data_IF_301788639193
#
_entry.id   IF_301788639193
#
_cell.length_a   1.000
_cell.length_b   1.000
_cell.length_c   1.000
_cell.angle_alpha   90.00
_cell.angle_beta   90.00
_cell.angle_gamma   90.00
#
_symmetry.space_group_name_H-M   'P 1'
#
loop_
_entity.id
_entity.type
_entity.pdbx_description
1 polymer ?
#
# COMPACT_ATOMS: atom_id res chain seq x y z
N UNK A 1 -9.48 15.99 18.75
CA UNK A 1 -8.26 16.46 18.67
C UNK A 1 -8.44 17.80 19.97
N UNK A 2 -7.81 18.01 20.59
CA UNK A 2 -7.68 18.89 21.63
C UNK A 2 -6.35 19.45 21.19
N UNK A 3 -6.55 21.03 21.11
CA UNK A 3 -5.56 22.17 21.35
C UNK A 3 -5.06 22.50 23.30
N UNK A 4 -3.90 22.14 22.97
CA UNK A 4 -3.23 23.00 24.87
C UNK A 4 -2.78 24.03 24.60
N UNK A 5 -1.81 24.39 23.67
CA UNK A 5 -1.89 26.13 23.57
C UNK A 5 -1.48 25.75 21.98
N UNK A 6 -1.52 27.35 21.76
CA UNK A 6 -0.98 27.59 20.17
C UNK A 6 -0.18 26.86 19.47
N UNK A 7 0.87 25.89 19.82
CA UNK A 7 1.91 25.08 19.74
C UNK A 7 2.15 23.69 19.99
N UNK A 8 0.96 23.25 20.97
CA UNK A 8 1.12 22.01 21.43
C UNK A 8 -0.82 21.13 20.89
N UNK A 9 -0.37 19.94 20.52
CA UNK A 9 -1.57 19.61 20.48
C UNK A 9 -1.93 18.03 20.87
N UNK A 10 -3.31 17.41 20.54
CA UNK A 10 -3.04 16.06 21.37
C UNK A 10 -4.27 15.46 20.65
N UNK A 11 -3.76 14.08 19.79
CA UNK A 11 -5.21 13.18 19.61
C UNK A 11 -4.98 12.20 19.55
N UNK A 12 -6.31 11.60 19.74
CA UNK A 12 -6.40 10.28 20.04
C UNK A 12 -7.65 9.43 19.11
N UNK A 13 -7.36 8.30 18.17
CA UNK A 13 -8.28 7.69 17.58
C UNK A 13 -8.21 6.15 18.35
N UNK A 14 -9.73 5.50 18.21
CA UNK A 14 -9.98 4.41 18.45
C UNK A 14 -10.94 3.77 17.20
N UNK A 15 -10.72 3.02 16.57
CA UNK A 15 -11.65 2.49 15.61
C UNK A 15 -11.04 0.69 15.28
N UNK A 16 -12.46 0.44 15.16
CA UNK A 16 -12.60 -1.33 15.03
C UNK A 16 -12.97 -1.29 13.76
N UNK A 17 -12.61 -2.60 12.54
CA UNK A 17 -13.33 -3.41 11.48
C UNK A 17 -14.47 -4.82 12.17
N UNK A 18 -15.43 -4.54 11.72
CA UNK A 18 -16.10 -5.79 12.19
C UNK A 18 -16.98 -6.07 10.37
N UNK A 19 -16.41 -7.77 10.01
CA UNK A 19 -16.35 -7.80 8.90
C UNK A 19 -17.48 -8.78 9.34
N UNK A 20 -18.65 -8.90 7.94
CA UNK A 20 -19.17 -10.41 8.10
C UNK A 20 -18.90 -10.95 6.34
N UNK A 21 -18.99 -11.93 6.61
CA UNK A 21 -19.06 -12.55 4.64
C UNK A 21 -19.37 -13.35 4.98
N UNK A 22 -20.62 -13.61 3.94
CA UNK A 22 -21.64 -14.69 3.75
C UNK A 22 -21.20 -15.52 2.31
N UNK A 23 -20.75 -16.25 1.68
CA UNK A 23 -20.65 -17.03 0.56
C UNK A 23 -21.78 -18.13 0.51
N UNK A 24 -22.58 -17.63 -0.79
CA UNK A 24 -23.63 -18.51 -1.06
C UNK A 24 -23.30 -19.40 -2.33
N UNK A 25 -23.44 -20.56 -2.79
CA UNK A 25 -23.18 -20.67 -3.72
C UNK A 25 -23.89 -21.95 -4.32
N UNK A 26 -24.41 -22.09 -5.43
CA UNK A 26 -25.08 -22.92 -6.04
C UNK A 26 -25.69 -24.14 -5.89
N UNK A 27 -24.45 -24.56 -4.88
CA UNK A 27 -23.92 -26.63 -4.64
C UNK A 27 -24.12 -26.33 -2.84
N UNK A 28 -25.02 -25.44 -2.30
CA UNK A 28 -25.90 -25.50 -1.39
C UNK A 28 -24.43 -25.38 -0.21
N UNK A 29 -23.12 -24.94 -0.19
CA UNK A 29 -22.23 -24.30 1.04
C UNK A 29 -22.50 -23.05 1.39
N UNK A 30 -23.19 -23.16 1.95
CA UNK A 30 -23.15 -21.91 2.96
C UNK A 30 -22.04 -21.79 4.25
N UNK A 31 -20.98 -21.11 3.73
CA UNK A 31 -20.13 -20.57 4.69
C UNK A 31 -19.93 -19.08 4.99
N UNK A 32 -20.27 -19.21 6.36
CA UNK A 32 -20.08 -17.97 6.98
C UNK A 32 -19.17 -17.51 7.96
N UNK A 33 -18.09 -16.49 7.66
CA UNK A 33 -17.14 -16.02 8.16
C UNK A 33 -17.38 -14.58 8.97
N UNK A 34 -17.42 -14.39 10.24
CA UNK A 34 -17.33 -13.22 10.74
C UNK A 34 -15.79 -12.78 11.66
N UNK A 35 -15.22 -11.43 11.38
CA UNK A 35 -14.16 -11.23 11.92
C UNK A 35 -14.25 -9.66 12.49
N UNK A 36 -14.11 -9.48 14.11
CA UNK A 36 -13.70 -8.64 14.79
C UNK A 36 -11.87 -8.20 14.84
N UNK A 37 -11.57 -6.72 14.23
CA UNK A 37 -10.11 -6.66 14.56
C UNK A 37 -10.37 -5.12 14.83
N UNK A 38 -9.02 -4.55 15.63
CA UNK A 38 -8.85 -3.21 15.43
C UNK A 38 -8.46 -2.73 14.36
N UNK A 39 -8.83 -1.09 14.10
CA UNK A 39 -8.04 -0.60 12.57
C UNK A 39 -7.18 0.49 13.41
N UNK A 40 -7.74 1.39 13.97
CA UNK A 40 -6.39 2.31 14.66
C UNK A 40 -6.92 2.58 16.06
N UNK A 41 -5.33 2.20 16.95
CA UNK A 41 -5.73 2.72 18.26
C UNK A 41 -4.12 3.22 18.62
N UNK A 42 -4.49 4.77 18.31
CA UNK A 42 -2.92 5.33 18.16
C UNK A 42 -3.72 6.73 19.14
N UNK A 43 -2.23 6.96 20.22
CA UNK A 43 -2.39 8.52 20.65
C UNK A 43 -1.26 9.29 20.13
N UNK A 44 -1.01 10.76 19.36
CA UNK A 44 -0.37 11.18 19.03
C UNK A 44 -0.73 12.80 19.97
N UNK A 45 0.85 13.18 20.40
CA UNK A 45 1.48 14.39 20.75
C UNK A 45 2.48 15.22 19.28
N UNK A 46 1.93 16.48 19.55
CA UNK A 46 2.51 17.58 18.81
C UNK A 46 2.80 19.01 19.82
N UNK A 47 3.99 18.97 19.50
CA UNK A 47 4.93 19.85 19.86
C UNK A 47 5.78 20.68 19.33
N UNK A 48 5.38 21.96 18.67
CA UNK A 48 6.02 22.66 17.89
C UNK A 48 6.07 22.05 15.93
N UNK A 49 7.73 21.94 16.21
CA UNK A 49 7.94 21.09 14.86
C UNK A 49 8.24 19.60 15.17
N UNK A 50 7.81 18.99 16.12
CA UNK A 50 7.57 17.22 16.30
C UNK A 50 6.68 17.10 16.79
N UNK A 51 6.30 15.48 16.25
CA UNK A 51 5.17 14.39 16.05
C UNK A 51 5.43 13.75 16.79
N UNK A 52 5.23 13.30 17.42
CA UNK A 52 4.71 11.68 18.48
C UNK A 52 3.75 10.87 18.19
N UNK A 53 3.71 9.78 17.89
CA UNK A 53 2.32 8.99 17.51
C UNK A 53 2.88 7.12 17.75
N UNK A 54 2.18 6.91 18.73
CA UNK A 54 1.98 5.30 19.74
C UNK A 54 1.43 5.02 19.37
N UNK A 55 1.33 3.29 18.78
CA UNK A 55 -0.22 2.39 18.63
C UNK A 55 -0.45 1.92 17.87
N UNK A 56 -1.39 1.57 17.12
CA UNK A 56 -1.45 0.96 15.88
C UNK A 56 -2.08 2.25 15.14
N UNK A 57 -1.25 2.25 14.17
CA UNK A 57 -1.07 3.37 13.33
C UNK A 57 -1.03 3.44 11.50
N UNK A 58 -1.40 3.61 11.22
CA UNK A 58 -1.07 4.04 9.54
C UNK A 58 0.09 4.64 9.01
N UNK A 59 1.55 3.80 8.71
CA UNK A 59 2.49 4.40 7.98
C UNK A 59 2.43 4.95 6.44
N UNK A 60 2.62 5.40 6.13
CA UNK A 60 2.33 5.82 4.86
C UNK A 60 3.34 6.83 3.86
N UNK A 61 4.05 6.69 3.17
CA UNK A 61 4.87 7.15 2.00
C UNK A 61 4.97 6.78 0.92
N UNK A 62 5.77 7.42 -0.39
CA UNK A 62 6.21 6.85 -1.39
C UNK A 62 5.19 7.84 -2.24
N UNK A 63 5.73 8.26 -3.48
CA UNK A 63 4.94 9.06 -4.71
C UNK A 63 3.91 7.78 -5.53
N UNK A 64 4.22 6.68 -5.40
CA UNK A 64 3.42 5.88 -6.40
C UNK A 64 2.11 5.79 -6.34
N UNK A 65 0.78 5.48 -6.95
CA UNK A 65 -0.48 5.48 -6.61
C UNK A 65 -0.91 3.90 -6.96
N UNK A 66 -0.69 3.07 -8.04
CA UNK A 66 -1.44 1.94 -8.07
C UNK A 66 -0.12 1.30 -7.99
N UNK A 67 1.19 1.02 -8.11
CA UNK A 67 2.08 0.12 -7.98
C UNK A 67 3.18 0.67 -7.33
N UNK A 68 2.97 0.50 -5.51
CA UNK A 68 3.79 1.27 -4.71
C UNK A 68 4.95 0.26 -4.14
N UNK A 69 6.29 0.19 -4.56
CA UNK A 69 7.43 -0.32 -3.96
C UNK A 69 7.59 -0.12 -2.37
N UNK A 70 7.02 1.02 -2.00
CA UNK A 70 7.37 1.33 -0.69
C UNK A 70 6.03 1.76 0.70
N UNK A 71 5.14 0.67 -0.22
CA UNK A 71 4.38 0.00 0.99
C UNK A 71 4.73 -1.02 1.70
N UNK A 72 5.43 -0.43 2.25
CA UNK A 72 6.54 -1.55 3.81
C UNK A 72 5.41 -1.63 4.95
N UNK A 73 4.54 -0.94 5.05
CA UNK A 73 3.81 -0.77 6.69
C UNK A 73 2.41 -0.46 6.39
N UNK A 74 2.03 -0.49 5.35
CA UNK A 74 0.34 -0.32 4.95
C UNK A 74 0.20 -1.02 3.33
N UNK A 75 -0.90 -1.67 3.45
CA UNK A 75 -1.12 -2.67 1.81
C UNK A 75 -2.56 -1.69 1.18
N UNK A 76 -2.04 -0.85 -0.01
CA UNK A 76 -3.36 -0.01 -0.34
C UNK A 76 -3.35 -0.81 -1.40
N UNK A 77 -4.55 -1.34 -1.47
CA UNK A 77 -5.30 -1.80 -3.28
C UNK A 77 -6.15 -1.27 -4.07
N UNK A 78 -5.01 -0.67 -5.15
CA UNK A 78 -6.28 0.47 -5.99
C UNK A 78 -7.73 0.28 -6.27
N UNK A 79 -7.91 -1.30 -6.37
CA UNK A 79 -9.01 -1.87 -6.36
C UNK A 79 -10.13 -1.85 -5.91
N UNK A 80 -9.80 -1.63 -4.29
CA UNK A 80 -10.55 -1.40 -2.96
C UNK A 80 -11.24 0.22 -3.34
N UNK A 81 -12.50 0.39 -3.40
CA UNK A 81 -13.05 2.00 -3.24
C UNK A 81 -12.64 2.53 -1.48
N UNK A 82 -12.99 1.60 -0.94
CA UNK A 82 -12.26 2.03 0.27
C UNK A 82 -11.23 2.41 0.96
N UNK A 83 -10.16 2.04 -0.35
CA UNK A 83 -8.82 2.08 0.71
C UNK A 83 -8.27 2.10 1.69
N UNK A 84 -9.43 0.64 2.22
CA UNK A 84 -8.87 0.25 3.60
C UNK A 84 -7.27 -0.29 3.77
N UNK A 85 -6.60 -0.20 4.71
CA UNK A 85 -5.33 -0.11 4.94
C UNK A 85 -5.10 -1.16 6.56
N UNK A 86 -4.17 -1.93 6.27
CA UNK A 86 -3.31 -2.64 8.32
C UNK A 86 -2.78 -1.42 8.43
N UNK A 87 -2.56 -1.38 9.75
CA UNK A 87 -1.64 -0.41 10.86
C UNK A 87 -0.80 -1.19 11.17
N UNK A 88 -0.13 -0.77 11.28
CA UNK A 88 1.31 -1.08 11.90
C UNK A 88 1.24 -0.58 13.42
N UNK A 89 1.70 -1.59 14.59
CA UNK A 89 1.82 -1.30 16.04
C UNK A 89 3.21 -0.48 16.26
N UNK A 90 3.38 0.29 16.83
CA UNK A 90 5.28 1.52 16.93
C UNK A 90 4.77 2.82 17.15
N UNK A 91 5.83 3.51 17.75
CA UNK A 91 6.31 4.24 17.58
C UNK A 91 6.71 5.25 16.67
N UNK A 92 5.74 6.38 15.96
CA UNK A 92 6.55 7.35 14.84
C UNK A 92 6.90 8.39 15.64
N UNK A 93 7.60 8.91 14.95
CA UNK A 93 8.36 10.67 15.35
C UNK A 93 8.91 10.94 14.25
N UNK A 94 8.23 12.38 14.18
CA UNK A 94 8.24 13.12 13.05
C UNK A 94 9.34 14.43 13.43
N UNK A 95 9.84 15.34 12.23
CA UNK A 95 10.33 16.12 12.94
C UNK A 95 10.59 17.70 11.64
N UNK A 96 10.14 18.54 11.65
CA UNK A 96 9.62 19.63 10.53
C UNK A 96 10.53 20.68 10.30
N UNK A 97 11.37 20.66 9.11
CA UNK A 97 12.32 21.61 9.38
C UNK A 97 11.21 22.89 8.53
N UNK A 98 12.52 24.20 9.46
CA UNK A 98 12.18 25.36 8.05
C UNK A 98 11.51 25.20 6.85
N UNK A 99 12.16 24.76 6.21
CA UNK A 99 12.67 24.74 4.77
C UNK A 99 11.05 23.56 4.23
N UNK A 100 10.63 23.00 5.08
CA UNK A 100 9.54 22.18 4.72
C UNK A 100 9.99 20.86 4.42
N UNK A 101 11.56 20.68 4.80
CA UNK A 101 12.01 19.10 4.45
C UNK A 101 11.55 18.42 6.03
N UNK A 102 11.33 17.42 6.02
CA UNK A 102 11.33 16.49 7.41
C UNK A 102 11.73 14.88 7.57
N UNK A 103 12.11 14.76 8.58
CA UNK A 103 12.77 13.74 9.16
C UNK A 103 11.56 12.95 9.98
N UNK A 104 11.46 11.44 9.46
CA UNK A 104 11.27 10.57 9.92
C UNK A 104 11.81 9.49 10.85
N UNK A 105 11.47 8.95 12.01
CA UNK A 105 12.00 7.35 12.42
C UNK A 105 10.70 7.18 12.87
N UNK A 106 10.87 5.75 13.21
CA UNK A 106 9.81 4.66 13.51
C UNK A 106 10.43 3.20 14.18
N UNK A 107 10.13 2.84 15.26
CA UNK A 107 10.19 1.70 15.85
C UNK A 107 9.19 1.17 16.01
N UNK A 108 8.90 -0.83 15.48
CA UNK A 108 7.61 -1.18 15.76
C UNK A 108 8.10 -1.98 16.06
N UNK A 109 6.68 -3.18 16.52
CA UNK A 109 7.23 -3.85 17.45
C UNK A 109 5.86 -4.89 17.54
N UNK A 110 5.89 -6.62 17.14
CA UNK A 110 4.45 -7.22 17.19
C UNK A 110 4.04 -7.42 16.09
N UNK A 111 4.54 -6.99 14.53
CA UNK A 111 4.14 -7.40 13.87
C UNK A 111 4.75 -8.45 13.11
N UNK A 112 3.46 -9.39 12.41
CA UNK A 112 3.76 -10.37 11.62
C UNK A 112 3.42 -10.65 10.20
N UNK A 113 2.55 -10.39 9.54
CA UNK A 113 1.95 -10.20 8.12
C UNK A 113 2.65 -9.90 6.98
N UNK A 114 2.71 -10.73 5.95
CA UNK A 114 3.58 -10.16 4.97
C UNK A 114 2.74 -8.77 4.61
N UNK A 115 3.33 -7.48 4.13
CA UNK A 115 2.57 -6.27 3.40
C UNK A 115 3.43 -6.01 1.88
N UNK A 116 2.48 -5.12 1.34
CA UNK A 116 2.60 -5.39 0.00
C UNK A 116 3.00 -5.88 -0.73
N UNK A 117 4.49 -5.80 -1.56
CA UNK A 117 5.22 -6.93 -2.21
C UNK A 117 6.17 -7.36 -1.50
N UNK A 118 5.64 -8.02 -0.16
CA UNK A 118 7.07 -8.80 0.90
C UNK A 118 6.56 -10.19 0.29
N UNK A 119 7.94 -10.44 0.17
CA UNK A 119 8.26 -12.08 -0.24
C UNK A 119 7.95 -13.24 1.27
N UNK A 120 8.47 -12.41 2.36
CA UNK A 120 8.39 -12.92 3.45
C UNK A 120 7.59 -12.11 4.80
N UNK A 121 7.32 -12.77 5.75
CA UNK A 121 6.41 -12.18 6.88
C UNK A 121 7.71 -11.82 7.70
N UNK A 122 6.99 -10.78 8.59
CA UNK A 122 7.93 -10.32 10.10
C UNK A 122 8.11 -11.18 10.70
N UNK A 123 9.22 -10.95 11.55
CA UNK A 123 9.55 -12.00 12.96
C UNK A 123 8.53 -11.22 13.76
N UNK A 124 7.52 -11.54 14.42
CA UNK A 124 7.01 -10.67 15.47
C UNK A 124 7.53 -10.27 16.72
N UNK A 125 8.57 -11.29 17.00
CA UNK A 125 9.15 -11.09 18.41
C UNK A 125 10.19 -10.28 18.55
N UNK A 126 10.80 -9.54 17.80
CA UNK A 126 11.74 -8.52 17.01
C UNK A 126 11.21 -7.31 16.75
N UNK A 127 11.92 -6.29 17.03
CA UNK A 127 11.78 -5.21 16.56
C UNK A 127 11.79 -4.23 15.33
N UNK A 128 11.19 -3.50 14.96
CA UNK A 128 11.55 -3.01 13.70
C UNK A 128 12.05 -1.73 13.21
N UNK A 129 13.30 -1.11 12.84
CA UNK A 129 13.60 0.09 13.16
C UNK A 129 14.22 0.40 11.88
N UNK A 130 13.58 1.65 11.65
CA UNK A 130 14.02 2.95 10.40
C UNK A 130 13.55 4.17 10.09
N UNK A 131 14.19 5.12 9.12
CA UNK A 131 14.15 6.35 9.40
C UNK A 131 13.98 6.90 7.81
N UNK A 132 13.20 7.59 7.46
CA UNK A 132 13.28 8.45 6.21
C UNK A 132 13.80 10.33 6.59
N UNK A 133 14.59 10.63 5.12
CA UNK A 133 14.65 11.96 4.70
C UNK A 133 13.34 12.39 4.00
N UNK A 134 12.77 13.35 3.50
CA UNK A 134 12.46 13.85 2.60
C UNK A 134 12.49 15.64 2.33
N UNK A 135 12.48 15.75 1.28
CA UNK A 135 13.31 17.42 0.94
C UNK A 135 12.45 17.83 -0.38
N UNK A 136 11.86 19.01 -0.11
CA UNK A 136 11.43 19.64 -1.40
C UNK A 136 12.63 20.19 -2.12
N UNK A 137 12.02 20.02 -3.18
CA UNK A 137 13.35 20.55 -4.62
C UNK A 137 12.04 21.26 -5.66
N UNK A 138 12.60 22.54 -6.29
CA UNK A 138 11.94 23.04 -7.37
C UNK A 138 10.93 21.98 -8.46
N UNK A 139 9.80 22.51 -7.83
CA UNK A 139 8.97 21.92 -9.02
C UNK A 139 8.48 19.94 -8.26
N UNK A 140 9.20 19.92 -7.43
CA UNK A 140 8.91 18.57 -6.67
C UNK A 140 9.48 18.13 -5.19
N UNK A 141 9.43 16.78 -5.25
CA UNK A 141 10.29 16.46 -3.94
C UNK A 141 10.93 14.95 -4.42
N UNK A 142 11.93 15.01 -3.19
CA UNK A 142 12.52 13.68 -3.31
C UNK A 142 12.88 13.17 -1.52
N UNK A 143 12.70 11.63 -1.37
CA UNK A 143 12.81 11.23 -0.21
C UNK A 143 13.74 9.94 -0.19
N UNK A 144 14.78 9.52 0.85
CA UNK A 144 15.27 8.09 1.11
C UNK A 144 14.53 7.40 2.35
N UNK A 145 14.60 6.56 1.97
CA UNK A 145 14.04 5.72 3.77
C UNK A 145 15.12 4.52 3.43
N UNK A 146 15.25 4.12 4.72
CA UNK A 146 15.63 2.70 5.12
C UNK A 146 14.91 2.50 6.54
N UNK A 147 14.84 0.88 6.40
CA UNK A 147 14.04 0.35 7.46
C UNK A 147 14.73 -1.34 7.46
N UNK A 148 15.02 -2.01 8.59
CA UNK A 148 15.67 -3.20 9.25
C UNK A 148 14.16 -3.76 10.03
N UNK A 149 14.75 -5.00 9.73
CA UNK A 149 13.59 -5.86 10.49
C UNK A 149 14.49 -7.04 10.10
N UNK A 150 13.62 -8.33 10.99
CA UNK A 150 14.12 -9.97 11.46
C UNK A 150 12.59 -10.15 10.02
N UNK A 151 13.04 -11.15 9.12
CA UNK A 151 11.79 -12.01 8.47
C UNK A 151 11.97 -13.56 8.92
N UNK A 152 10.77 -14.17 8.59
CA UNK A 152 10.87 -15.65 9.36
C UNK A 152 10.37 -15.93 7.85
N UNK A 153 11.10 -16.99 7.15
CA UNK A 153 10.57 -18.27 5.85
C UNK A 153 10.18 -19.24 6.55
N UNK A 154 9.69 -19.26 7.69
CA UNK A 154 9.23 -20.40 8.20
C UNK A 154 8.36 -21.45 7.40
N UNK A 155 7.46 -20.39 6.97
CA UNK A 155 6.12 -21.17 6.14
C UNK A 155 6.08 -21.40 4.77
N UNK A 156 6.64 -20.78 4.65
CA UNK A 156 6.99 -20.47 2.42
C UNK A 156 7.74 -21.55 1.77
N UNK A 157 8.67 -21.66 2.54
CA UNK A 157 10.24 -22.10 1.19
C UNK A 157 10.50 -23.80 1.76
N UNK A 158 9.39 -24.74 2.28
CA UNK A 158 9.84 -26.04 3.10
C UNK A 158 11.44 -26.29 3.02
N UNK A 159 12.40 -25.09 2.62
CA UNK A 159 13.75 -25.81 2.17
C UNK A 159 14.39 -24.89 3.40
N UNK A 160 14.92 -25.22 4.27
CA UNK A 160 15.76 -24.35 5.47
C UNK A 160 15.51 -23.22 6.16
N UNK A 161 14.34 -23.69 6.63
CA UNK A 161 13.40 -22.28 7.30
C UNK A 161 14.02 -21.74 8.50
N UNK A 162 14.26 -20.25 8.08
CA UNK A 162 15.09 -19.67 8.80
C UNK A 162 13.93 -18.79 9.77
N UNK A 163 13.57 -18.75 10.89
CA UNK A 163 12.87 -18.27 11.91
C UNK A 163 13.35 -16.57 11.83
N UNK A 164 14.45 -16.75 11.89
CA UNK A 164 14.97 -14.96 11.86
C UNK A 164 15.85 -14.58 10.59
N UNK A 165 15.86 -14.20 9.80
CA UNK A 165 16.77 -13.38 8.82
C UNK A 165 16.53 -11.87 8.71
N UNK A 166 18.26 -11.44 9.21
CA UNK A 166 18.01 -9.77 9.16
C UNK A 166 17.48 -9.71 7.50
N UNK A 167 17.23 -8.45 7.58
CA UNK A 167 16.28 -7.98 6.21
C UNK A 167 16.59 -6.51 6.64
N UNK A 168 17.44 -5.36 5.16
CA UNK A 168 17.88 -4.21 5.29
C UNK A 168 17.01 -4.06 3.98
N UNK A 169 16.36 -3.09 4.13
CA UNK A 169 15.66 -2.58 3.06
C UNK A 169 16.37 -0.59 2.90
N UNK A 170 16.44 -0.21 1.61
CA UNK A 170 16.64 1.09 1.16
C UNK A 170 15.14 1.55 0.21
N UNK A 171 14.80 2.87 0.55
CA UNK A 171 14.24 3.25 -0.59
C UNK A 171 14.18 4.63 -0.86
N UNK A 172 14.17 4.70 -2.37
CA UNK A 172 13.93 6.10 -3.00
C UNK A 172 12.67 6.47 -3.21
N UNK A 173 11.93 7.60 -3.14
CA UNK A 173 11.14 8.42 -3.96
C UNK A 173 11.48 9.74 -4.33
N UNK A 174 10.48 9.68 -5.70
CA UNK A 174 10.49 11.35 -6.24
C UNK A 174 9.16 11.43 -7.26
N UNK A 175 8.83 12.88 -6.86
CA UNK A 175 7.49 13.55 -7.68
C UNK A 175 7.56 14.55 -8.24
N UNK A 176 7.81 14.69 -9.28
CA UNK A 176 7.77 16.31 -9.82
C UNK A 176 6.35 16.42 -10.82
N UNK A 177 6.09 17.84 -10.50
CA UNK A 177 4.88 18.72 -11.29
C UNK A 177 5.63 19.57 -12.49
N UNK A 178 5.54 19.09 -13.74
CA UNK A 178 6.35 19.94 -14.96
C UNK A 178 4.97 20.13 -15.92
N UNK A 179 3.85 19.86 -15.51
CA UNK A 179 2.70 20.45 -16.67
C UNK A 179 2.19 19.05 -16.16
N UNK A 180 2.93 17.86 -15.97
CA UNK A 180 2.42 16.84 -16.00
C UNK A 180 2.86 15.89 -14.58
N UNK A 181 2.54 15.55 -14.25
CA UNK A 181 2.91 14.71 -12.66
C UNK A 181 3.99 13.49 -13.28
N UNK A 182 5.13 13.30 -12.46
CA UNK A 182 5.58 12.39 -13.19
C UNK A 182 6.69 12.10 -11.24
N UNK A 183 6.51 10.62 -10.99
CA UNK A 183 7.32 10.14 -9.93
C UNK A 183 7.73 8.92 -10.19
N UNK A 184 8.40 8.57 -9.38
CA UNK A 184 9.48 7.44 -9.31
C UNK A 184 9.32 7.36 -7.77
N UNK A 185 9.43 5.73 -7.89
CA UNK A 185 9.73 4.67 -6.69
C UNK A 185 10.55 3.74 -6.27
N UNK A 186 11.55 3.37 -5.79
CA UNK A 186 12.01 2.00 -5.75
C UNK A 186 12.57 1.70 -4.40
N UNK A 187 12.93 0.28 -4.57
CA UNK A 187 12.92 -0.62 -2.72
C UNK A 187 13.87 -1.48 -3.55
N UNK A 188 15.23 -1.29 -2.39
CA UNK A 188 16.19 -2.56 -2.85
C UNK A 188 16.11 -3.21 -1.35
N UNK A 189 15.79 -4.51 -1.49
CA UNK A 189 15.57 -5.38 -0.11
C UNK A 189 16.92 -6.62 0.16
N UNK A 190 17.65 -6.74 0.86
CA UNK A 190 18.61 -7.30 1.16
C UNK A 190 18.64 -8.29 2.67
N UNK A 191 18.34 -9.52 2.19
CA UNK A 191 18.00 -10.55 2.97
C UNK A 191 19.76 -11.35 3.16
N UNK A 192 20.11 -11.61 4.73
CA UNK A 192 21.24 -11.92 5.37
C UNK A 192 21.45 -13.50 4.78
N UNK A 193 20.24 -14.10 5.24
CA UNK A 193 21.02 -15.28 4.91
C UNK A 193 20.10 -15.71 3.26
N UNK A 194 21.09 -16.99 2.98
CA UNK A 194 20.92 -16.79 1.74
C UNK A 194 19.32 -17.80 1.43
N UNK A 195 18.17 -17.55 1.07
CA UNK A 195 17.14 -18.02 0.75
C UNK A 195 16.82 -17.95 -1.19
N UNK A 196 17.87 -18.50 -1.36
CA UNK A 196 17.63 -18.76 -3.30
C UNK A 196 17.62 -17.58 -3.95
N UNK A 197 16.64 -17.21 -4.75
CA UNK A 197 16.33 -15.95 -5.52
C UNK A 197 15.58 -15.13 -4.82
N UNK A 198 15.01 -15.50 -3.42
CA UNK A 198 14.78 -14.40 -2.50
C UNK A 198 15.34 -13.64 -1.65
N UNK A 199 16.79 -13.84 -1.69
CA UNK A 199 17.51 -13.45 -0.85
C UNK A 199 18.13 -12.04 -1.11
N UNK A 200 17.52 -11.38 -2.63
CA UNK A 200 17.83 -9.96 -2.60
C UNK A 200 16.55 -9.33 -3.54
N UNK A 201 15.90 -8.22 -3.44
CA UNK A 201 14.97 -7.79 -4.27
C UNK A 201 15.19 -6.76 -4.67
N UNK A 202 14.54 -6.38 -5.64
CA UNK A 202 14.23 -4.61 -6.52
C UNK A 202 13.16 -4.76 -6.91
N UNK A 203 12.45 -3.81 -6.93
CA UNK A 203 11.68 -2.78 -6.84
C UNK A 203 11.90 -1.81 -7.71
N UNK A 204 11.07 -1.02 -8.64
CA UNK A 204 11.18 -0.12 -9.39
C UNK A 204 10.29 0.63 -10.23
N UNK A 205 9.44 1.00 -9.67
CA UNK A 205 8.55 1.66 -10.33
C UNK A 205 8.29 3.14 -10.92
N UNK A 206 8.06 3.60 -12.72
CA UNK A 206 8.04 4.74 -12.87
C UNK A 206 6.75 5.01 -13.37
N UNK A 207 6.05 6.20 -13.00
CA UNK A 207 4.64 6.48 -13.06
C UNK A 207 4.46 8.17 -13.68
N UNK A 208 3.45 8.81 -14.37
CA UNK A 208 2.64 9.75 -14.50
C UNK A 208 1.39 9.74 -14.51
N UNK A 209 0.98 10.94 -14.75
CA UNK A 209 -0.46 11.32 -14.72
C UNK A 209 -0.71 12.86 -15.34
N UNK A 210 -2.08 12.81 -16.10
CA UNK A 210 -2.07 13.66 -16.72
C UNK A 210 -3.94 14.60 -16.73
N UNK A 211 -4.53 15.48 -16.71
CA UNK A 211 -5.21 15.92 -16.49
C UNK A 211 -6.10 16.43 -17.48
N UNK A 212 -6.77 16.16 -19.03
CA UNK A 212 -7.33 16.51 -19.98
C UNK A 212 -8.64 17.36 -19.37
N UNK A 213 -8.25 18.50 -20.65
CA UNK A 213 -9.63 19.81 -20.00
C UNK A 213 -10.57 18.89 -20.41
N UNK A 214 -11.04 18.02 -20.53
CA UNK A 214 -12.47 17.46 -21.22
C UNK A 214 -13.23 16.96 -20.55
N UNK A 215 -14.12 17.85 -20.80
CA UNK A 215 -15.76 18.16 -20.10
C UNK A 215 -15.71 18.57 -18.71
N UNK A 216 -15.32 18.00 -17.48
CA UNK A 216 -15.05 17.85 -15.82
C UNK A 216 -13.88 17.84 -15.54
N UNK A 217 -12.64 17.05 -16.71
CA UNK A 217 -11.68 16.82 -16.61
C UNK A 217 -11.55 15.43 -16.32
N UNK A 218 -10.94 14.85 -17.60
CA UNK A 218 -10.24 13.61 -17.56
C UNK A 218 -8.81 13.01 -16.94
N UNK A 219 -9.08 12.67 -16.05
CA UNK A 219 -7.62 12.04 -15.37
C UNK A 219 -7.03 10.50 -15.87
N UNK A 220 -5.92 10.68 -16.62
CA UNK A 220 -5.58 9.95 -17.24
C UNK A 220 -3.94 9.15 -16.17
N UNK A 221 -3.52 8.15 -15.71
CA UNK A 221 -2.48 7.53 -14.79
C UNK A 221 -2.00 6.40 -14.84
N UNK A 222 -0.52 6.75 -15.80
CA UNK A 222 -0.13 5.47 -16.41
C UNK A 222 1.31 4.60 -15.20
N UNK A 223 1.58 3.56 -14.79
CA UNK A 223 2.49 3.16 -13.76
C UNK A 223 3.06 2.37 -14.33
N UNK A 224 4.66 1.77 -14.46
CA UNK A 224 5.37 0.30 -14.84
C UNK A 224 5.99 0.10 -13.70
N UNK A 225 5.80 -0.72 -13.18
CA UNK A 225 6.28 -1.49 -11.89
C UNK A 225 7.51 -2.77 -12.64
N UNK A 226 9.15 -3.39 -12.75
CA UNK A 226 9.67 -4.30 -12.41
C UNK A 226 9.81 -4.29 -11.27
N UNK A 227 9.88 -5.63 -10.95
CA UNK A 227 9.93 -6.57 -9.98
C UNK A 227 11.25 -7.81 -9.91
N UNK A 228 12.40 -7.72 -9.07
CA UNK A 228 13.48 -8.46 -9.50
C UNK A 228 13.50 -9.11 -8.43
N UNK A 229 13.49 -10.24 -7.92
CA UNK A 229 14.37 -11.52 -6.76
C UNK A 229 15.57 -12.21 -7.57
N UNK A 230 16.26 -11.99 -6.79
CA UNK A 230 17.46 -12.46 -7.28
C UNK A 230 18.00 -13.17 -5.72
N UNK A 231 19.40 -14.02 -6.68
CA UNK A 231 20.31 -14.55 -5.77
C UNK A 231 21.52 -13.78 -4.95
N UNK A 232 22.18 -14.59 -3.90
CA UNK A 232 23.13 -13.76 -3.73
C UNK A 232 24.23 -13.32 -4.76
N UNK A 233 24.64 -14.44 -5.75
CA UNK A 233 25.82 -13.87 -6.40
C UNK A 233 24.90 -13.06 -7.93
N UNK A 234 23.49 -12.82 -7.87
CA UNK A 234 23.50 -11.97 -8.76
C UNK A 234 23.31 -12.74 -10.34
N UNK A 235 23.14 -14.35 -10.17
CA UNK A 235 23.28 -15.20 -11.16
C UNK A 235 22.35 -15.85 -11.64
N UNK A 236 21.18 -15.77 -10.50
CA UNK A 236 19.55 -16.28 -11.18
C UNK A 236 18.68 -14.91 -10.44
N UNK A 237 18.35 -14.62 -11.61
CA UNK A 237 16.76 -13.74 -11.59
C UNK A 237 15.37 -14.44 -11.80
N UNK A 238 14.10 -13.85 -10.93
CA UNK A 238 12.98 -14.07 -11.20
C UNK A 238 12.60 -12.54 -11.71
N UNK A 239 12.33 -12.48 -12.57
CA UNK A 239 11.54 -10.45 -13.06
C UNK A 239 9.97 -10.56 -13.60
N UNK A 240 9.06 -10.03 -12.78
CA UNK A 240 7.67 -9.71 -13.48
C UNK A 240 8.12 -8.34 -13.91
N UNK A 241 7.33 -7.75 -14.66
CA UNK A 241 7.40 -6.51 -15.12
C UNK A 241 5.58 -6.69 -15.48
N UNK A 242 5.07 -5.30 -14.97
CA UNK A 242 3.43 -5.16 -14.03
C UNK A 242 2.90 -4.23 -14.49
N UNK A 243 2.00 -3.18 -15.71
CA UNK A 243 1.79 -2.16 -16.20
C UNK A 243 0.26 -1.77 -15.26
N UNK A 244 0.15 -0.51 -14.52
CA UNK A 244 -1.29 -0.26 -14.45
C UNK A 244 -2.01 0.97 -15.07
N UNK A 245 -2.78 1.11 -16.13
CA UNK A 245 -3.29 2.43 -16.20
C UNK A 245 -4.72 2.12 -15.45
N UNK A 246 -5.02 3.54 -15.03
CA UNK A 246 -6.06 4.00 -13.97
C UNK A 246 -6.77 5.36 -15.41
N UNK A 247 -7.73 5.15 -15.47
CA UNK A 247 -8.48 6.50 -16.46
C UNK A 247 -9.94 7.07 -15.08
N UNK A 248 -9.94 8.23 -14.84
CA UNK A 248 -10.97 8.88 -13.92
C UNK A 248 -11.55 9.83 -14.52
N UNK A 249 -12.74 9.76 -14.55
CA UNK A 249 -13.87 11.07 -15.13
C UNK A 249 -15.01 11.19 -13.74
N UNK A 250 -15.30 12.13 -13.62
CA UNK A 250 -15.91 13.01 -12.60
C UNK A 250 -17.23 13.60 -13.70
N UNK A 251 -18.32 12.79 -12.68
CA UNK A 251 -19.56 12.90 -13.91
C UNK A 251 -20.55 14.02 -13.92
N UNK A 252 -20.34 14.21 -12.58
CA UNK A 252 -21.00 15.44 -11.92
C UNK A 252 -20.37 15.50 -10.70
N UNK A 253 -20.78 16.47 -9.39
CA UNK A 253 -20.08 17.30 -8.12
C UNK A 253 -19.79 15.84 -7.23
N UNK A 254 -21.24 15.12 -7.35
CA UNK A 254 -21.10 13.80 -6.32
C UNK A 254 -21.05 12.20 -6.84
N UNK A 255 -20.69 12.29 -8.39
CA UNK A 255 -20.11 11.38 -8.74
C UNK A 255 -19.54 11.17 -10.30
N UNK A 256 -18.51 9.72 -10.06
CA UNK A 256 -17.34 9.73 -10.67
C UNK A 256 -17.27 8.70 -11.27
N UNK A 257 -16.96 8.21 -12.29
CA UNK A 257 -16.65 6.73 -13.25
C UNK A 257 -14.87 6.92 -13.01
N UNK A 258 -14.27 5.17 -13.04
CA UNK A 258 -13.13 5.14 -12.76
C UNK A 258 -12.79 3.67 -13.05
N UNK A 259 -11.98 3.57 -14.23
CA UNK A 259 -11.13 2.58 -15.33
C UNK A 259 -10.07 2.15 -14.18
N UNK A 260 -9.63 1.24 -14.58
CA UNK A 260 -8.39 0.52 -13.78
C UNK A 260 -7.73 -0.72 -14.17
N UNK A 261 -7.02 -1.01 -15.10
CA UNK A 261 -6.11 -2.15 -15.75
C UNK A 261 -5.02 -2.51 -15.38
N UNK A 262 -4.91 -3.64 -15.04
CA UNK A 262 -3.17 -4.16 -14.93
C UNK A 262 -3.15 -5.21 -15.56
N UNK A 263 -1.81 -5.03 -16.35
CA UNK A 263 -1.09 -5.96 -17.43
C UNK A 263 0.22 -6.80 -16.60
N UNK A 264 0.01 -7.92 -16.54
CA UNK A 264 1.49 -8.76 -15.94
C UNK A 264 1.99 -9.52 -17.42
N UNK A 265 3.21 -8.65 -18.35
CA UNK A 265 3.55 -8.95 -19.39
C UNK A 265 4.22 -10.47 -19.51
N UNK A 266 4.77 -10.72 -18.43
CA UNK A 266 5.37 -11.97 -18.11
C UNK A 266 4.42 -13.63 -18.53
N UNK A 267 3.44 -13.22 -17.80
CA UNK A 267 1.96 -14.27 -17.93
C UNK A 267 1.10 -14.26 -18.63
N UNK A 268 1.26 -13.10 -19.11
CA UNK A 268 -0.09 -12.27 -20.00
C UNK A 268 -1.50 -12.24 -19.42
N UNK A 269 -1.46 -12.21 -17.86
CA UNK A 269 -2.63 -11.69 -17.03
C UNK A 269 -3.10 -10.54 -16.95
N UNK A 270 -4.15 -10.26 -17.48
CA UNK A 270 -4.88 -8.90 -16.93
C UNK A 270 -5.82 -8.62 -16.17
N UNK A 271 -6.04 -7.44 -15.51
CA UNK A 271 -7.05 -7.68 -14.65
C UNK A 271 -7.41 -6.23 -15.15
N UNK A 272 -9.03 -6.35 -14.99
CA UNK A 272 -9.85 -5.33 -15.14
C UNK A 272 -11.29 -5.30 -14.46
N UNK A 273 -11.30 -3.48 -13.92
CA UNK A 273 -12.27 -3.06 -13.12
C UNK A 273 -12.95 -1.46 -13.31
N UNK A 274 -13.74 -1.72 -13.35
CA UNK A 274 -14.31 -0.26 -13.82
C UNK A 274 -15.97 -0.21 -12.54
N UNK A 275 -15.43 0.69 -12.19
CA UNK A 275 -16.13 2.09 -10.48
C UNK A 275 -16.67 2.99 -10.89
N UNK A 276 -18.52 2.39 -10.88
CA UNK A 276 -19.14 3.54 -10.82
C UNK A 276 -19.26 4.32 -9.07
N UNK A 277 -18.88 5.80 -8.58
CA UNK A 277 -19.23 6.07 -7.48
C UNK A 277 -20.31 7.09 -7.47
N UNK A 278 -21.06 7.09 -6.30
CA UNK A 278 -22.01 8.34 -5.97
C UNK A 278 -22.26 8.64 -4.73
N UNK A 279 -21.90 9.79 -4.44
CA UNK A 279 -21.91 10.16 -2.86
C UNK A 279 -23.94 10.96 -2.55
N UNK A 280 -24.18 10.34 -1.63
CA UNK A 280 -25.60 10.80 -1.30
C UNK A 280 -25.21 11.71 0.08
N UNK A 281 -26.45 12.41 0.48
CA UNK A 281 -26.25 13.13 1.94
C UNK A 281 -25.65 12.51 2.90
N UNK A 282 -26.21 11.03 2.83
CA UNK A 282 -25.63 10.17 4.10
C UNK A 282 -24.80 8.76 3.37
N UNK A 283 -24.99 8.51 2.72
CA UNK A 283 -24.01 7.66 2.06
C UNK A 283 -23.58 7.61 0.87
N UNK A 284 -22.41 6.61 0.40
CA UNK A 284 -22.03 6.56 -0.99
C UNK A 284 -22.09 5.13 -1.46
N UNK A 285 -22.30 4.93 -2.62
CA UNK A 285 -22.72 4.07 -3.38
C UNK A 285 -21.17 3.90 -4.39
N UNK A 286 -21.20 1.99 -4.29
CA UNK A 286 -20.02 1.96 -5.43
C UNK A 286 -20.76 0.79 -6.73
N UNK A 287 -20.80 1.24 -7.53
CA UNK A 287 -21.11 -0.40 -8.38
C UNK A 287 -20.37 -1.05 -9.36
N UNK A 288 -19.62 -1.71 -8.73
CA UNK A 288 -17.79 -2.33 -9.52
C UNK A 288 -18.24 -3.35 -10.30
N UNK A 289 -17.75 -3.18 -11.79
CA UNK A 289 -17.64 -4.58 -12.64
C UNK A 289 -16.05 -4.67 -12.80
N UNK A 290 -15.96 -6.38 -12.70
CA UNK A 290 -14.58 -6.78 -12.93
C UNK A 290 -14.53 -7.96 -13.57
N UNK A 291 -12.78 -7.76 -14.33
CA UNK A 291 -12.16 -9.19 -14.16
C UNK A 291 -11.05 -9.40 -13.28
N UNK A 292 -11.04 -10.18 -12.56
CA UNK A 292 -9.77 -10.77 -12.05
C UNK A 292 -9.49 -12.28 -12.31
N UNK A 293 -8.04 -12.86 -12.73
CA UNK A 293 -8.05 -14.07 -13.50
C UNK A 293 -7.62 -14.90 -12.44
N UNK A 294 -8.24 -16.90 -12.47
CA UNK A 294 -8.00 -17.23 -11.33
C UNK A 294 -6.83 -17.04 -10.95
N UNK A 295 -5.58 -17.22 -11.21
CA UNK A 295 -4.21 -17.26 -11.18
C UNK A 295 -3.63 -15.52 -10.70
N UNK A 296 -4.23 -14.91 -9.62
CA UNK A 296 -3.45 -13.71 -9.65
C UNK A 296 -1.98 -13.73 -8.66
N UNK A 297 -0.98 -14.33 -8.98
CA UNK A 297 0.23 -14.94 -8.81
C UNK A 297 1.03 -13.24 -8.39
N UNK A 298 1.86 -12.32 -7.34
CA UNK A 298 2.49 -11.47 -7.11
C UNK A 298 1.68 -10.09 -7.42
N UNK A 299 0.59 -9.68 -7.69
CA UNK A 299 0.04 -8.37 -7.56
C UNK A 299 -0.63 -8.22 -5.70
N UNK A 300 0.18 -7.65 -5.27
CA UNK A 300 -0.75 -7.30 -3.32
C UNK A 300 -1.44 -7.65 -2.92
N UNK A 301 -0.83 -8.37 -1.78
CA UNK A 301 -1.44 -9.22 -0.72
C UNK A 301 -2.78 -8.76 -0.41
N UNK A 302 -4.05 -8.69 -1.21
CA UNK A 302 -5.46 -8.45 -0.49
C UNK A 302 -6.43 -9.72 -0.66
N UNK A 303 -6.33 -9.70 0.79
CA UNK A 303 -7.04 -11.02 0.83
C UNK A 303 -8.38 -11.34 0.28
N UNK A 304 -8.86 -10.03 0.65
CA UNK A 304 -10.70 -9.79 -0.34
C UNK A 304 -10.81 -9.46 -1.45
N UNK A 305 -9.45 -9.08 -1.52
CA UNK A 305 -9.72 -8.71 -3.54
C UNK A 305 -9.72 -9.65 -4.28
N UNK A 306 -8.50 -10.71 -3.45
CA UNK A 306 -7.52 -11.72 -4.31
C UNK A 306 -9.12 -13.21 -4.38
N UNK A 307 -9.51 -12.94 -3.28
CA UNK A 307 -10.95 -13.78 -3.52
C UNK A 307 -11.96 -13.95 -4.49
N UNK A 308 -11.80 -12.55 -4.79
CA UNK A 308 -13.07 -12.98 -6.29
C UNK A 308 -12.23 -12.89 -7.56
N UNK A 309 -12.04 -13.89 -7.99
CA UNK A 309 -11.87 -14.26 -9.40
C UNK A 309 -12.74 -14.66 -10.48
N UNK A 310 -12.30 -14.40 -11.74
CA UNK A 310 -13.36 -14.53 -12.86
C UNK A 310 -13.98 -13.01 -13.23
N UNK A 311 -14.96 -12.92 -13.74
CA UNK A 311 -15.69 -11.54 -13.85
C UNK A 311 -16.57 -11.95 -12.87
N UNK A 312 -16.70 -10.56 -12.36
CA UNK A 312 -17.99 -10.42 -11.29
C UNK A 312 -18.70 -8.83 -11.38
N UNK A 313 -19.84 -8.62 -10.53
CA UNK A 313 -19.98 -7.38 -10.12
C UNK A 313 -20.19 -7.37 -8.58
N UNK A 314 -20.03 -6.14 -7.90
CA UNK A 314 -20.18 -5.74 -6.64
C UNK A 314 -20.86 -4.18 -6.20
N UNK A 315 -21.53 -4.42 -5.28
CA UNK A 315 -22.20 -3.13 -5.04
C UNK A 315 -22.55 -2.84 -3.23
N UNK A 316 -21.43 -1.61 -3.48
CA UNK A 316 -21.05 -1.45 -1.95
C UNK A 316 -21.51 -0.29 -1.43
N UNK A 317 -22.29 -0.08 -0.52
CA UNK A 317 -22.79 0.73 0.36
C UNK A 317 -22.40 1.29 1.61
N UNK A 318 -21.90 2.36 1.77
CA UNK A 318 -20.99 2.79 3.03
C UNK A 318 -21.87 3.77 3.74
N UNK A 319 -22.35 3.76 4.49
CA UNK A 319 -22.91 5.14 5.53
C UNK A 319 -21.87 5.79 6.31
N UNK A 320 -22.06 6.98 5.47
CA UNK A 320 -21.01 8.02 6.60
C UNK A 320 -22.12 8.64 7.05
N UNK A 321 -21.92 9.46 8.59
CA UNK A 321 -22.48 9.86 9.68
C UNK A 321 -21.45 10.96 10.31
#
# INVERSE_FOLDING_TARGET
>A
KKKLDSLSSIAVEISGNFNTTRIINSKNLNESNSNISPYRIWFRYQLKKWEFRLGLQKIDFGSAQLLRPLQWFNQIDPRDPLSLTNGVYGLLVRYYFKNNSNFWFWGLYGNEKARGFDALPTFKKEPEIGARYQKLVPKGEIAISYHYRKATSDPILGINPFKENPEHRIGWDSKWDLGIGLWTESTFIHRQKQIGVFTNQVLFNLGMDYTFGIGNGLNFSIENLISSSIDKNFTNSVTQNISAVRVSYPLTFNSSINGLVYNQWKSNVQTLLINYEHQFKYFSSYFIAYYNPEETQGIQQNDIVNSLSGPGIQLLLVYNH
#
